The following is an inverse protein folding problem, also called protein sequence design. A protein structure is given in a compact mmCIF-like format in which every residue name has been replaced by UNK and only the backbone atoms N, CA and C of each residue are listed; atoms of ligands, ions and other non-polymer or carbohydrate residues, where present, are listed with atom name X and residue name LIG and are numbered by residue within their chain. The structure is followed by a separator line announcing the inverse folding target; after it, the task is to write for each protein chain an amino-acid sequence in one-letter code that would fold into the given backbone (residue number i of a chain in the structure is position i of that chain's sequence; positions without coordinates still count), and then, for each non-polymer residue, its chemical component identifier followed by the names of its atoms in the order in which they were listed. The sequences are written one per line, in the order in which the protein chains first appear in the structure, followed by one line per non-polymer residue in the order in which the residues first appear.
data_IF_566273069482
#
_entry.id   IF_566273069482
#
_cell.length_a   1.000
_cell.length_b   1.000
_cell.length_c   1.000
_cell.angle_alpha   90.00
_cell.angle_beta   90.00
_cell.angle_gamma   90.00
#
_symmetry.space_group_name_H-M   'P 1'
#
loop_
_entity.id
_entity.type
_entity.pdbx_description
1 polymer ?
#
# COMPACT_ATOMS: atom_id res chain seq x y z
N UNK A 1 -1.03 -12.90 -7.96
CA UNK A 1 -0.03 -13.67 -7.66
C UNK A 1 -0.41 -14.97 -7.80
N UNK A 2 0.74 -15.50 -9.10
CA UNK A 2 0.80 -17.00 -8.97
C UNK A 2 1.34 -17.89 -7.49
N UNK A 3 2.31 -17.61 -7.46
CA UNK A 3 2.72 -18.50 -6.11
C UNK A 3 2.14 -18.06 -4.83
N UNK A 4 1.35 -17.15 -4.64
CA UNK A 4 0.35 -16.35 -3.59
C UNK A 4 1.90 -15.82 -2.33
N UNK A 5 3.23 -16.02 -2.99
CA UNK A 5 4.20 -15.18 -2.47
C UNK A 5 4.28 -13.59 -2.92
N UNK A 6 4.65 -13.03 -2.29
CA UNK A 6 4.38 -11.56 -2.44
C UNK A 6 5.40 -10.90 -1.81
N UNK A 7 6.05 -10.18 -2.35
CA UNK A 7 7.48 -9.06 -1.58
C UNK A 7 6.83 -7.49 -1.48
N UNK A 8 7.37 -7.01 -0.13
CA UNK A 8 6.90 -5.80 -0.15
C UNK A 8 8.19 -4.97 0.34
N UNK A 9 8.95 -4.28 -0.29
CA UNK A 9 10.27 -3.30 -0.14
C UNK A 9 9.65 -2.07 0.62
N UNK A 10 10.13 -1.87 2.05
CA UNK A 10 9.47 -1.29 2.64
C UNK A 10 10.40 0.06 3.90
N UNK A 11 10.13 1.58 4.20
CA UNK A 11 11.23 2.27 4.93
C UNK A 11 11.44 2.05 6.11
N UNK A 12 10.66 2.30 7.25
CA UNK A 12 10.55 2.16 8.14
C UNK A 12 9.65 1.70 8.71
N UNK A 13 9.88 0.84 10.13
CA UNK A 13 8.96 0.33 11.06
C UNK A 13 7.81 1.47 11.51
N UNK A 14 7.32 2.46 10.99
CA UNK A 14 6.45 3.75 11.13
C UNK A 14 4.96 2.96 11.14
N UNK A 15 4.10 3.56 11.46
CA UNK A 15 2.62 2.99 11.87
C UNK A 15 2.05 3.42 10.48
N UNK A 16 2.54 4.36 9.59
CA UNK A 16 1.95 4.37 8.37
C UNK A 16 2.68 3.39 7.65
N UNK A 17 4.12 2.89 7.51
CA UNK A 17 4.42 1.66 6.45
C UNK A 17 3.57 0.55 7.11
N UNK A 18 3.39 0.36 8.16
CA UNK A 18 2.58 -1.03 9.11
C UNK A 18 1.33 -1.06 8.56
N UNK A 19 0.44 0.29 8.30
CA UNK A 19 -0.91 0.20 8.21
C UNK A 19 -0.86 -0.08 6.33
N UNK A 20 -0.01 0.60 5.78
CA UNK A 20 0.54 0.29 4.15
C UNK A 20 0.48 -1.90 4.51
N UNK A 21 1.49 -2.07 4.86
CA UNK A 21 1.44 -3.45 4.90
C UNK A 21 0.33 -4.55 4.86
N UNK A 22 -0.20 -4.11 6.03
CA UNK A 22 -1.35 -4.73 6.93
C UNK A 22 -2.96 -4.65 5.70
N UNK A 23 -2.82 -3.32 5.44
CA UNK A 23 -4.03 -3.64 4.50
C UNK A 23 -4.02 -3.93 3.15
N UNK A 24 -2.35 -3.97 2.47
CA UNK A 24 -1.92 -4.73 1.59
C UNK A 24 -2.33 -6.45 1.52
N UNK A 25 -1.90 -6.87 2.49
CA UNK A 25 -2.02 -8.01 2.90
C UNK A 25 -3.56 -8.81 3.32
N UNK A 26 -4.29 -7.82 3.76
CA UNK A 26 -5.87 -8.28 4.04
C UNK A 26 -5.88 -8.44 2.22
N UNK A 27 -5.90 -7.23 1.83
CA UNK A 27 -6.63 -7.26 0.40
C UNK A 27 -6.43 -8.23 -0.52
N UNK A 28 -5.11 -9.00 -0.40
CA UNK A 28 -4.44 -10.03 -0.99
C UNK A 28 -5.53 -11.23 -0.61
N UNK A 29 -5.48 -11.22 0.89
CA UNK A 29 -6.16 -12.44 1.66
C UNK A 29 -7.49 -12.87 1.16
N UNK A 30 -8.35 -11.31 1.29
CA UNK A 30 -9.68 -11.77 0.69
C UNK A 30 -10.07 -12.15 -0.72
N UNK A 31 -8.82 -12.57 -1.34
CA UNK A 31 -8.75 -13.19 -2.73
C UNK A 31 -8.44 -14.44 -2.65
N UNK A 32 -7.31 -14.52 -1.99
CA UNK A 32 -6.47 -15.75 -1.75
C UNK A 32 -6.09 -15.66 0.11
N UNK A 33 -7.02 -16.73 0.50
CA UNK A 33 -6.86 -16.34 2.31
C UNK A 33 -5.17 -17.29 2.88
N UNK A 34 -4.65 -17.75 1.58
CA UNK A 34 -2.84 -18.42 2.13
C UNK A 34 -1.84 -17.17 1.34
N UNK A 35 -2.48 -16.06 1.14
CA UNK A 35 -0.97 -15.22 0.01
C UNK A 35 -1.04 -14.73 1.44
N UNK A 36 0.62 -14.45 0.87
CA UNK A 36 1.86 -14.15 2.32
C UNK A 36 2.37 -12.40 1.81
N UNK A 37 3.11 -12.02 2.75
CA UNK A 37 3.61 -10.87 1.85
C UNK A 37 5.12 -10.77 2.96
N UNK A 38 5.96 -10.77 2.57
CA UNK A 38 7.34 -11.06 2.76
C UNK A 38 7.68 -9.75 2.87
N UNK A 39 8.06 -9.13 3.85
CA UNK A 39 8.64 -7.09 4.10
C UNK A 39 10.49 -7.82 4.07
N UNK A 40 10.95 -6.46 3.18
CA UNK A 40 12.27 -6.08 3.27
C UNK A 40 12.45 -4.17 3.76
N UNK A 41 12.68 -4.42 4.91
CA UNK A 41 13.13 -2.82 5.40
C UNK A 41 14.69 -2.03 4.66
N UNK A 42 14.46 -1.20 3.94
CA UNK A 42 15.86 -0.43 3.67
C UNK A 42 16.32 0.60 4.73
N UNK A 43 14.86 1.14 5.63
CA UNK A 43 15.73 1.88 6.66
C UNK A 43 16.25 3.42 6.07
N UNK A 44 15.62 3.77 4.69
CA UNK A 44 15.34 4.69 4.30
C UNK A 44 14.31 4.95 3.52
N UNK A 45 13.54 5.86 2.69
CA UNK A 45 12.55 6.66 1.98
C UNK A 45 12.84 6.58 0.21
N UNK A 46 14.04 6.76 0.57
CA UNK A 46 15.08 7.25 -1.23
C UNK A 46 16.25 6.58 -0.78
N UNK A 47 16.41 5.55 -1.35
CA UNK A 47 17.93 5.00 -1.86
C UNK A 47 17.63 4.30 -3.53
N UNK A 48 17.89 4.37 -4.54
CA UNK A 48 17.74 3.42 -5.49
C UNK A 48 18.00 2.25 -5.73
N UNK A 49 19.53 2.01 -4.79
CA UNK A 49 20.27 1.12 -4.95
C UNK A 49 19.97 0.15 -4.01
N UNK A 50 19.35 0.58 -2.87
CA UNK A 50 19.00 -0.23 -1.57
C UNK A 50 17.61 -1.03 -1.89
N UNK A 51 16.87 -0.33 -2.39
CA UNK A 51 15.32 -0.58 -2.99
C UNK A 51 15.25 -1.66 -4.19
N UNK A 52 16.56 -1.25 -5.01
CA UNK A 52 16.29 -2.52 -5.84
C UNK A 52 17.27 -3.72 -5.38
N UNK A 53 18.27 -3.62 -4.84
CA UNK A 53 18.72 -4.66 -3.62
C UNK A 53 17.83 -5.71 -2.96
N UNK A 54 16.63 -4.86 -2.34
CA UNK A 54 15.48 -5.69 -1.65
C UNK A 54 14.48 -6.00 -2.43
N UNK A 55 14.22 -5.54 -3.23
CA UNK A 55 13.51 -5.85 -4.04
C UNK A 55 14.20 -7.13 -5.03
N UNK A 56 15.48 -7.38 -5.22
CA UNK A 56 16.13 -8.59 -6.11
C UNK A 56 16.30 -9.78 -4.59
N UNK A 57 16.65 -9.55 -3.72
CA UNK A 57 16.32 -10.24 -2.81
C UNK A 57 15.04 -10.96 -2.56
N UNK A 58 14.01 -10.04 -2.45
CA UNK A 58 12.83 -10.86 -2.40
C UNK A 58 12.25 -11.96 -3.32
N UNK A 59 12.40 -11.37 -4.78
CA UNK A 59 12.36 -12.42 -6.11
C UNK A 59 13.27 -13.26 -6.28
N UNK A 60 14.60 -13.65 -5.70
CA UNK A 60 14.68 -14.32 -5.41
C UNK A 60 14.66 -15.52 -4.38
N UNK A 61 13.87 -14.51 -3.29
CA UNK A 61 13.20 -15.56 -2.08
C UNK A 61 11.78 -16.46 -3.02
N UNK A 62 11.82 -16.05 -4.52
CA UNK A 62 10.57 -16.78 -4.86
C UNK A 62 9.38 -15.95 -4.81
N UNK A 63 9.14 -14.69 -4.70
CA UNK A 63 7.99 -14.03 -4.74
C UNK A 63 7.64 -13.30 -6.68
N UNK A 64 6.39 -13.20 -6.73
CA UNK A 64 6.25 -12.84 -8.28
C UNK A 64 5.44 -11.65 -8.10
N UNK A 65 5.09 -11.16 -7.12
CA UNK A 65 4.52 -9.85 -7.03
C UNK A 65 5.21 -8.92 -6.13
N UNK A 66 5.67 -7.74 -6.50
CA UNK A 66 6.46 -6.58 -5.62
C UNK A 66 5.26 -5.46 -5.30
N UNK A 67 5.50 -5.26 -3.92
CA UNK A 67 4.45 -3.72 -3.21
C UNK A 67 5.58 -2.92 -2.90
N UNK A 68 5.68 -1.46 -2.85
CA UNK A 68 6.85 -0.89 -2.41
C UNK A 68 5.65 0.16 -0.73
N UNK A 69 6.41 0.56 -0.30
CA UNK A 69 6.10 1.81 0.23
C UNK A 69 8.14 2.83 0.34
N UNK A 70 8.32 3.09 -0.56
CA UNK A 70 9.53 3.66 -1.10
C UNK A 70 9.29 4.72 -2.19
N UNK A 71 10.16 5.41 -2.23
CA UNK A 71 9.72 6.82 -3.19
C UNK A 71 10.68 6.59 -4.73
N UNK A 72 11.30 5.30 -4.67
CA UNK A 72 11.66 5.49 -6.16
C UNK A 72 11.26 4.48 -7.39
N UNK A 73 11.78 4.50 -8.58
CA UNK A 73 10.96 3.36 -9.49
C UNK A 73 11.75 2.03 -9.07
N UNK A 74 12.79 1.54 -8.47
CA UNK A 74 13.78 1.09 -8.63
C UNK A 74 13.32 -1.16 -8.31
N UNK A 75 12.05 -0.84 -7.21
CA UNK A 75 11.44 -2.15 -6.95
C UNK A 75 10.77 -2.42 -8.35
N UNK A 76 10.22 -1.17 -8.91
CA UNK A 76 9.71 -1.57 -10.81
C UNK A 76 10.59 -2.50 -11.46
N UNK A 77 11.53 -1.60 -11.80
CA UNK A 77 12.47 -1.91 -12.88
C UNK A 77 13.27 -3.21 -12.30
N UNK A 78 13.25 -3.55 -10.82
CA UNK A 78 13.58 -5.29 -10.67
C UNK A 78 12.79 -5.77 -11.01
N UNK A 79 11.58 -5.92 -10.63
CA UNK A 79 10.29 -6.53 -11.13
C UNK A 79 10.22 -6.84 -12.89
N UNK A 80 10.09 -6.15 -13.27
CA UNK A 80 10.16 -5.94 -14.78
C UNK A 80 11.04 -6.90 -15.38
N UNK A 81 12.73 -6.71 -14.96
CA UNK A 81 13.78 -7.29 -15.22
C UNK A 81 13.49 -9.09 -15.29
N UNK A 82 12.86 -9.43 -14.01
CA UNK A 82 12.66 -10.52 -13.92
C UNK A 82 11.27 -11.28 -13.96
N UNK A 83 10.18 -10.36 -14.87
CA UNK A 83 9.14 -11.14 -15.65
C UNK A 83 7.97 -10.87 -13.58
N UNK A 84 8.40 -10.34 -13.19
CA UNK A 84 7.34 -10.44 -11.89
C UNK A 84 6.47 -9.06 -12.23
N UNK A 85 5.56 -9.29 -11.30
CA UNK A 85 4.36 -7.83 -11.49
C UNK A 85 5.06 -6.70 -10.19
N UNK A 86 4.20 -5.75 -10.14
CA UNK A 86 4.59 -4.49 -9.30
C UNK A 86 3.41 -3.70 -9.11
N UNK A 87 3.43 -3.49 -7.99
CA UNK A 87 2.20 -2.31 -7.45
C UNK A 87 3.08 -1.22 -6.87
N UNK A 88 2.88 0.12 -8.01
CA UNK A 88 3.74 1.18 -7.50
C UNK A 88 3.01 2.03 -6.44
N UNK A 89 3.81 3.25 -6.19
CA UNK A 89 3.83 3.73 -5.03
C UNK A 89 3.40 4.99 -5.59
N UNK A 90 3.08 6.28 -4.50
CA UNK A 90 3.00 7.89 -4.21
C UNK A 90 2.43 8.24 -6.01
N UNK A 91 2.33 7.79 -7.17
CA UNK A 91 2.23 8.52 -8.24
C UNK A 91 2.08 7.11 -9.33
N UNK A 92 1.29 7.75 -10.63
CA UNK A 92 1.39 7.33 -11.58
C UNK A 92 3.26 7.49 -12.73
N UNK A 93 3.59 5.88 -11.99
CA UNK A 93 5.03 5.91 -13.40
C UNK A 93 5.15 4.66 -13.59
N UNK A 94 3.68 4.31 -14.55
CA UNK A 94 3.56 2.93 -15.05
C UNK A 94 4.87 2.84 -16.38
N UNK A 95 4.92 3.94 -16.88
CA UNK A 95 6.28 4.29 -18.35
C UNK A 95 7.70 3.67 -17.83
N UNK A 96 7.52 3.34 -16.42
CA UNK A 96 9.14 3.31 -16.00
C UNK A 96 9.52 1.43 -15.90
N UNK A 97 8.36 1.02 -15.68
CA UNK A 97 8.03 -0.66 -15.58
C UNK A 97 7.11 -1.32 -16.56
N UNK A 98 6.16 -0.87 -17.57
CA UNK A 98 5.26 -1.51 -18.14
C UNK A 98 5.10 -2.71 -18.07
N UNK A 99 5.88 -3.66 -18.23
CA UNK A 99 4.84 -4.92 -18.06
C UNK A 99 4.89 -5.72 -16.67
N UNK A 100 5.91 -4.74 -15.19
CA UNK A 100 5.37 -5.52 -14.24
C UNK A 100 4.03 -4.64 -14.37
N UNK A 101 4.23 -3.34 -14.16
CA UNK A 101 3.03 -2.72 -13.57
C UNK A 101 1.64 -3.17 -13.77
N UNK A 102 1.15 -3.01 -12.43
CA UNK A 102 -0.46 -3.24 -12.08
C UNK A 102 -1.40 -2.28 -12.06
N UNK A 103 -0.69 -1.33 -10.61
CA UNK A 103 -1.65 -0.14 -10.29
C UNK A 103 -1.06 0.33 -9.70
N UNK A 104 -1.15 1.58 -8.84
CA UNK A 104 -0.80 2.16 -7.59
C UNK A 104 -1.71 3.11 -6.89
N UNK A 105 -1.25 3.53 -5.38
CA UNK A 105 -2.68 4.40 -5.05
C UNK A 105 -1.64 5.30 -5.46
N UNK A 106 -1.84 6.63 -5.58
CA UNK A 106 -1.72 8.07 -6.39
C UNK A 106 -2.36 9.19 -5.44
N UNK A 107 -1.46 10.16 -5.23
CA UNK A 107 -1.67 11.46 -4.23
C UNK A 107 -2.00 12.34 -4.63
N UNK A 108 -3.23 13.31 -4.40
CA UNK A 108 -3.36 13.81 -5.18
C UNK A 108 -3.59 15.43 -4.29
N UNK A 109 -2.08 16.08 -3.91
CA UNK A 109 -1.84 16.63 -2.70
C UNK A 109 -2.22 18.14 -3.04
N UNK A 110 -2.74 18.61 -4.96
CA UNK A 110 -2.94 19.78 -5.24
C UNK A 110 -3.88 20.95 -4.51
N UNK A 111 -4.88 19.95 -4.65
CA UNK A 111 -6.27 20.88 -3.96
C UNK A 111 -6.04 21.28 -2.88
N UNK A 112 -5.47 20.04 -1.73
CA UNK A 112 -5.12 20.62 -0.72
C UNK A 112 -4.21 21.80 -0.27
N UNK A 113 -2.95 21.79 -1.00
CA UNK A 113 -1.88 22.93 -0.83
C UNK A 113 -2.83 24.58 -1.77
N UNK A 114 -3.65 24.00 -2.28
CA UNK A 114 -4.37 25.45 -2.82
C UNK A 114 -5.33 26.20 -1.90
N UNK A 115 -5.73 25.01 -1.20
CA UNK A 115 -6.77 25.17 -0.52
C UNK A 115 -6.21 25.98 1.40
N UNK A 116 -4.97 25.51 1.85
CA UNK A 116 -4.43 25.99 2.77
C UNK A 116 -3.68 27.31 2.33
N UNK A 117 -3.03 27.38 1.34
CA UNK A 117 -2.83 28.57 0.83
C UNK A 117 -3.68 30.09 0.40
N UNK A 118 -4.65 29.60 0.27
CA UNK A 118 -6.00 30.42 0.03
C UNK A 118 -6.45 31.18 1.33
N UNK A 119 -6.46 29.84 1.97
CA UNK A 119 -6.15 30.39 3.68
C UNK A 119 -5.59 31.30 4.48
N UNK A 120 -4.17 30.70 4.45
CA UNK A 120 -3.23 31.54 5.03
C UNK A 120 -3.58 33.18 4.32
N UNK A 121 -3.02 33.22 2.85
CA UNK A 121 -3.51 34.34 2.06
C UNK A 121 -5.10 35.07 2.56
N UNK A 122 -5.64 34.62 2.87
CA UNK A 122 -6.99 35.44 3.44
C UNK A 122 -6.74 35.73 5.52
N UNK A 123 -5.71 35.32 5.82
CA UNK A 123 -5.38 35.42 7.40
C UNK A 123 -5.77 35.33 7.89
N UNK A 124 -6.35 33.17 7.88
CA UNK A 124 -6.51 32.40 8.64
C UNK A 124 -4.99 31.62 8.65
N UNK A 125 -4.53 30.67 9.67
CA UNK A 125 -3.57 29.45 9.80
C UNK A 125 -4.43 28.34 10.43
N UNK A 126 -4.98 27.18 9.02
CA UNK A 126 -5.23 26.07 9.82
C UNK A 126 -4.54 25.12 10.28
N UNK A 127 -4.81 24.81 12.08
CA UNK A 127 -3.89 24.38 12.58
C UNK A 127 -4.71 22.67 13.24
N UNK A 128 -5.49 22.29 12.22
CA UNK A 128 -6.43 21.02 12.70
C UNK A 128 -5.31 20.04 11.77
N UNK A 129 -5.40 18.80 12.45
CA UNK A 129 -5.44 17.85 11.78
C UNK A 129 -5.83 17.25 10.52
N UNK A 130 -5.64 16.97 9.37
CA UNK A 130 -6.64 16.06 8.12
C UNK A 130 -5.88 15.13 7.74
N UNK A 131 -6.35 14.27 7.70
CA UNK A 131 -6.38 12.95 7.01
C UNK A 131 -7.04 12.00 5.86
N UNK A 132 -6.66 12.80 4.58
CA UNK A 132 -7.17 12.56 3.67
C UNK A 132 -7.21 11.51 2.86
N UNK A 133 -8.60 11.09 2.38
CA UNK A 133 -9.42 9.69 1.54
C UNK A 133 -9.51 9.22 0.53
N UNK A 134 -9.81 8.36 -0.17
CA UNK A 134 -10.08 8.58 -1.49
C UNK A 134 -11.47 9.38 -1.57
N UNK A 135 -12.13 9.19 -0.52
CA UNK A 135 -13.91 10.10 -0.73
C UNK A 135 -13.42 11.56 -0.91
N UNK A 136 -12.07 11.78 -0.17
CA UNK A 136 -11.76 13.65 -0.53
C UNK A 136 -11.22 13.93 -1.28
N UNK A 137 -10.82 12.79 -2.72
CA UNK A 137 -9.73 12.84 -4.19
C UNK A 137 -8.41 12.79 -3.34
N UNK A 138 -8.24 12.73 -2.41
CA UNK A 138 -6.35 12.79 -1.74
C UNK A 138 -5.82 11.70 -2.38
N UNK A 139 -6.63 10.72 -2.30
CA UNK A 139 -5.98 9.27 -2.79
C UNK A 139 -6.68 8.81 -3.86
N UNK A 140 -6.11 8.40 -4.93
CA UNK A 140 -6.38 7.73 -6.27
C UNK A 140 -6.09 6.26 -6.98
N UNK A 141 -6.45 5.53 -7.56
CA UNK A 141 -5.88 4.70 -8.27
C UNK A 141 -5.35 5.56 -9.60
N UNK A 142 -3.91 4.71 -9.77
CA UNK A 142 -3.24 4.78 -10.62
C UNK A 142 -3.91 4.41 -12.37
N UNK A 143 -3.61 4.44 -12.92
CA UNK A 143 -3.88 3.49 -14.23
C UNK A 143 -3.24 1.81 -14.44
N UNK A 144 -4.55 1.67 -14.73
CA UNK A 144 -4.42 -0.42 -15.05
C UNK A 144 -3.32 -0.51 -15.73
N UNK A 145 -2.26 -1.46 -15.57
CA UNK A 145 -1.35 -2.17 -16.52
C UNK A 145 -2.00 -3.22 -17.49
N UNK A 146 -1.00 -3.59 -18.29
CA UNK A 146 -1.88 -4.16 -19.53
C UNK A 146 -2.13 -5.72 -19.58
N UNK A 147 -1.58 -6.18 -18.07
CA UNK A 147 -2.10 -7.31 -17.99
C UNK A 147 -3.13 -7.37 -16.67
N UNK A 148 -3.19 -6.64 -16.39
CA UNK A 148 -4.94 -6.26 -15.56
C UNK A 148 -6.11 -7.04 -16.46
N UNK A 149 -6.34 -8.09 -16.25
CA UNK A 149 -8.06 -7.88 -17.11
C UNK A 149 -8.90 -7.00 -16.83
N UNK A 150 -10.10 -7.19 -17.66
CA UNK A 150 -11.08 -6.23 -17.54
C UNK A 150 -11.72 -7.06 -16.36
N UNK A 151 -12.18 -7.87 -16.38
CA UNK A 151 -12.69 -8.20 -14.92
C UNK A 151 -12.02 -7.69 -13.79
N UNK A 152 -11.00 -7.84 -14.05
CA UNK A 152 -10.04 -7.36 -12.50
C UNK A 152 -9.91 -6.59 -11.99
N UNK A 153 -10.24 -5.51 -12.89
CA UNK A 153 -9.91 -3.99 -13.26
C UNK A 153 -11.76 -3.75 -12.49
N UNK A 154 -12.67 -4.57 -12.76
CA UNK A 154 -14.18 -3.95 -12.46
C UNK A 154 -13.94 -4.37 -10.97
N UNK A 155 -13.73 -5.44 -10.71
CA UNK A 155 -13.18 -5.84 -9.06
C UNK A 155 -12.27 -4.49 -8.39
N UNK A 156 -11.56 -4.40 -8.92
CA UNK A 156 -10.98 -3.15 -8.08
C UNK A 156 -11.66 -1.66 -7.93
N UNK A 157 -11.98 -1.91 -9.10
CA UNK A 157 -13.02 -0.27 -8.90
C UNK A 157 -14.18 -0.24 -8.37
N UNK A 158 -14.93 -1.84 -7.97
CA UNK A 158 -16.38 -1.89 -7.07
C UNK A 158 -15.60 -1.71 -5.66
N UNK A 159 -14.23 -2.01 -5.21
CA UNK A 159 -14.26 -2.34 -4.00
C UNK A 159 -13.49 -0.51 -3.68
N UNK A 160 -13.01 0.20 -4.32
CA UNK A 160 -12.47 1.64 -4.66
C UNK A 160 -13.75 2.19 -4.26
N UNK A 161 -14.90 2.06 -5.23
CA UNK A 161 -16.20 3.02 -4.73
C UNK A 161 -16.78 2.22 -3.44
N UNK A 162 -16.46 0.86 -2.80
CA UNK A 162 -17.24 0.56 -1.71
C UNK A 162 -16.02 1.46 -0.59
N UNK A 163 -15.09 1.48 -0.57
CA UNK A 163 -14.46 2.22 0.15
C UNK A 163 -14.79 3.86 0.15
N UNK A 164 -14.98 4.37 -1.15
CA UNK A 164 -15.17 6.00 -0.88
C UNK A 164 -16.34 6.05 -0.59
N UNK A 165 -17.29 5.42 -0.89
CA UNK A 165 -19.36 5.28 -0.33
C UNK A 165 -19.17 4.48 1.25
N UNK A 166 -18.01 4.12 2.01
CA UNK A 166 -18.13 3.90 3.69
C UNK A 166 -18.55 2.62 3.80
N UNK A 167 -18.58 1.59 2.73
CA UNK A 167 -19.57 0.15 2.77
C UNK A 167 -18.27 -0.61 2.81
N UNK A 168 -17.42 -0.58 3.02
CA UNK A 168 -15.84 -1.17 3.02
C UNK A 168 -14.69 -0.16 3.96
N UNK A 169 -14.43 -1.10 4.53
CA UNK A 169 -13.37 -0.55 5.21
C UNK A 169 -12.15 -1.66 5.44
N UNK A 170 -10.71 -1.28 5.00
CA UNK A 170 -9.77 -2.28 5.25
C UNK A 170 -9.46 -3.08 6.15
N UNK A 171 -9.23 -1.97 7.53
CA UNK A 171 -9.54 -3.15 8.78
C UNK A 171 -10.60 -3.09 9.34
N UNK A 172 -11.77 -3.24 8.88
CA UNK A 172 -12.88 -4.00 9.60
C UNK A 172 -12.56 -5.48 10.09
N UNK A 173 -13.08 -5.61 10.75
CA UNK A 173 -12.96 -6.76 12.04
C UNK A 173 -13.55 -8.41 10.90
N UNK A 174 -13.16 -9.31 11.07
CA UNK A 174 -12.32 -9.59 12.19
C UNK A 174 -10.88 -9.81 11.60
N UNK A 175 -9.90 -8.82 12.66
CA UNK A 175 -8.58 -9.16 11.91
C UNK A 175 -7.65 -9.62 13.18
N UNK A 176 -6.23 -10.40 13.04
CA UNK A 176 -5.78 -11.04 13.79
C UNK A 176 -4.24 -10.75 13.43
N UNK A 177 -3.61 -10.48 14.45
CA UNK A 177 -1.93 -10.27 13.96
C UNK A 177 -1.25 -11.23 13.87
N UNK A 178 0.10 -11.39 13.58
CA UNK A 178 1.16 -12.33 13.18
C UNK A 178 1.15 -13.49 14.01
N UNK A 179 1.14 -13.36 15.46
CA UNK A 179 1.03 -13.71 16.96
C UNK A 179 -0.12 -14.30 16.99
N UNK A 180 -1.41 -14.62 16.49
CA UNK A 180 -2.77 -15.26 16.25
C UNK A 180 -3.49 -14.61 17.52
N UNK A 181 -3.02 -12.88 18.01
CA UNK A 181 -3.81 -12.42 18.60
C UNK A 181 -5.21 -11.74 18.20
N UNK A 182 -6.18 -11.47 18.61
CA UNK A 182 -7.25 -10.56 17.96
C UNK A 182 -6.94 -9.03 17.95
N UNK A 183 -6.93 -8.95 17.05
CA UNK A 183 -6.57 -6.91 16.96
C UNK A 183 -7.68 -5.84 16.83
N UNK A 184 -8.35 -6.12 15.61
CA UNK A 184 -9.92 -6.32 15.37
C UNK A 184 -11.05 -7.33 15.82
N UNK A 185 -11.71 -6.76 16.10
CA UNK A 185 -13.32 -7.59 16.45
C UNK A 185 -13.77 -8.14 15.08
N UNK A 186 -14.38 -8.98 14.87
CA UNK A 186 -15.93 -9.10 14.23
C UNK A 186 -16.50 -8.40 13.95
N UNK A 187 -16.94 -7.44 12.45
CA UNK A 187 -17.84 -6.41 12.60
C UNK A 187 -17.55 -4.80 13.47
N UNK A 188 -15.92 -5.02 13.76
CA UNK A 188 -15.67 -3.58 14.55
C UNK A 188 -14.58 -2.94 13.40
N UNK A 189 -14.71 -1.64 13.61
CA UNK A 189 -13.70 -0.82 12.74
C UNK A 189 -12.61 -0.11 13.79
N UNK A 190 -11.30 0.01 13.67
CA UNK A 190 -10.51 0.59 14.65
C UNK A 190 -10.75 2.31 14.33
N UNK A 191 -10.59 2.47 15.73
CA UNK A 191 -11.05 4.41 15.65
C UNK A 191 -9.26 4.74 14.70
N UNK A 192 -8.98 6.07 14.36
CA UNK A 192 -8.37 7.03 13.39
C UNK A 192 -7.07 6.61 14.55
N UNK A 193 -7.11 7.18 15.74
CA UNK A 193 -6.09 7.06 16.31
C UNK A 193 -5.21 5.46 16.66
N UNK A 194 -5.98 4.77 17.03
CA UNK A 194 -5.72 3.37 17.19
C UNK A 194 -4.90 2.90 15.86
N UNK A 195 -5.37 3.22 14.35
CA UNK A 195 -4.95 3.19 13.08
C UNK A 195 -3.61 4.42 12.82
N UNK A 196 -2.90 5.06 13.93
CA UNK A 196 -2.22 6.53 13.95
C UNK A 196 -1.00 5.44 14.80
N UNK A 197 -1.64 4.68 15.83
CA UNK A 197 -0.20 3.91 16.85
C UNK A 197 -0.38 2.76 16.30
N UNK A 198 -0.41 1.98 15.30
CA UNK A 198 -0.46 0.83 14.69
C UNK A 198 0.97 0.10 14.51
N UNK A 199 1.24 -0.19 15.38
CA UNK A 199 2.64 -1.48 15.62
C UNK A 199 2.79 -3.33 15.67
N UNK A 200 1.89 -3.46 14.72
CA UNK A 200 1.79 -4.97 14.89
C UNK A 200 1.81 -5.34 13.22
N UNK A 201 2.05 -6.66 12.86
CA UNK A 201 1.88 -7.18 11.46
C UNK A 201 0.48 -7.99 11.47
N UNK A 202 -0.45 -8.33 10.85
CA UNK A 202 -1.36 -9.38 10.62
C UNK A 202 -0.70 -10.61 10.07
N UNK A 203 -1.59 -11.45 10.50
CA UNK A 203 -1.42 -12.76 10.30
C UNK A 203 -1.00 -12.97 8.60
N UNK A 204 -0.23 -13.47 8.21
CA UNK A 204 0.34 -13.99 6.43
C UNK A 204 1.69 -12.69 6.67
N UNK A 205 1.43 -11.90 7.12
CA UNK A 205 3.09 -10.90 7.51
C UNK A 205 3.89 -11.43 7.56
N UNK A 206 5.30 -11.99 6.79
CA UNK A 206 6.67 -12.24 6.96
C UNK A 206 7.99 -11.63 7.22
N UNK A 207 7.81 -11.25 8.21
CA UNK A 207 8.99 -9.97 8.91
C UNK A 207 8.77 -9.77 10.28
N UNK A 208 9.63 -8.71 10.25
CA UNK A 208 8.76 -7.86 11.90
C UNK A 208 8.27 -6.86 11.82
N UNK A 209 7.67 -6.07 12.72
CA UNK A 209 6.95 -4.85 12.60
C UNK A 209 8.16 -3.95 13.48
N UNK A 210 9.28 -4.53 13.95
CA UNK A 210 10.29 -3.93 14.81
C UNK A 210 11.28 -3.03 13.65
N UNK A 211 11.20 -3.54 12.53
CA UNK A 211 13.06 -3.52 11.45
C UNK A 211 13.52 -4.91 11.85
#
# INVERSE_FOLDING_TARGET
SKSGKIGYVAAFPIPEVIRGINAFTLGAQSVNPNATVQVSWTKTWFDPTLEKEAAESLLDAGVDVLAQHQDTTATGLAADARGAKWVGYNSDVSEAAPNAWLTAPTWNWGPFYVQTAKAVAGGTCPNEEYYGSMATGMVTLGSFGSSVDADTQAMINEKAAAIIDGSFAPFEGPVTDQDGKEVVAAGARPELLDLLGMSYFVKGVIGSPKG
#
